data_IF_329998238267
#
_entry.id   IF_329998238267
#
_cell.length_a   1.000
_cell.length_b   1.000
_cell.length_c   1.000
_cell.angle_alpha   90.00
_cell.angle_beta   90.00
_cell.angle_gamma   90.00
#
_symmetry.space_group_name_H-M   'P 1'
#
loop_
_entity.id
_entity.type
_entity.pdbx_description
1 polymer ?
#
# COMPACT_ATOMS: atom_id res chain seq x y z
N UNK A 1 12.01 3.41 -18.74
CA UNK A 1 13.17 2.51 -20.18
C UNK A 1 12.37 1.92 -20.94
N UNK A 2 10.65 1.43 -21.52
CA UNK A 2 10.19 1.00 -22.59
C UNK A 2 9.67 1.95 -23.01
N UNK A 3 9.28 3.10 -23.16
CA UNK A 3 8.49 4.35 -23.94
C UNK A 3 9.95 4.62 -24.36
N UNK A 4 10.90 4.98 -23.91
CA UNK A 4 12.33 5.94 -24.12
C UNK A 4 12.54 4.94 -25.67
N UNK A 5 12.85 3.25 -25.05
CA UNK A 5 13.33 2.30 -26.32
C UNK A 5 12.87 1.96 -27.24
N UNK A 6 11.40 2.43 -26.94
CA UNK A 6 10.27 2.40 -28.03
C UNK A 6 10.10 3.93 -28.77
N UNK A 7 11.06 4.83 -28.32
CA UNK A 7 11.17 6.55 -29.31
C UNK A 7 10.11 7.43 -28.64
N UNK A 8 9.26 7.15 -27.96
CA UNK A 8 8.29 7.82 -27.29
C UNK A 8 9.18 9.29 -26.33
N UNK A 9 8.28 10.30 -26.95
CA UNK A 9 8.87 11.59 -26.26
C UNK A 9 8.11 11.60 -25.03
N UNK A 10 7.18 11.69 -25.05
CA UNK A 10 6.02 11.55 -23.82
C UNK A 10 5.39 10.17 -23.34
N UNK A 11 5.25 10.07 -21.80
CA UNK A 11 4.33 9.12 -21.07
C UNK A 11 3.07 9.47 -20.46
N UNK A 12 2.12 9.28 -20.98
CA UNK A 12 0.81 9.63 -20.02
C UNK A 12 0.48 9.03 -19.19
N UNK A 13 0.48 8.95 -17.85
CA UNK A 13 0.26 8.06 -16.44
C UNK A 13 -1.03 8.53 -15.60
N UNK A 14 -2.61 7.91 -16.11
CA UNK A 14 -3.22 8.05 -15.42
C UNK A 14 -3.54 7.29 -13.87
N UNK A 15 -4.71 7.87 -13.22
CA UNK A 15 -5.18 7.46 -12.39
C UNK A 15 -4.25 7.08 -11.04
N UNK A 16 -2.83 7.57 -11.29
CA UNK A 16 -2.19 7.03 -9.93
C UNK A 16 -1.53 8.48 -9.43
N UNK A 17 -0.49 8.58 -8.37
CA UNK A 17 0.15 9.52 -7.86
C UNK A 17 1.01 9.75 -8.04
N UNK A 18 1.62 10.92 -8.17
CA UNK A 18 3.28 11.24 -8.72
C UNK A 18 4.19 10.67 -7.48
N UNK A 19 4.55 9.03 -7.21
CA UNK A 19 5.19 8.60 -6.62
C UNK A 19 7.12 9.22 -6.67
N UNK A 20 6.97 9.03 -8.40
CA UNK A 20 8.99 9.39 -8.58
C UNK A 20 8.65 10.68 -8.90
N UNK A 21 9.68 11.62 -8.13
CA UNK A 21 10.19 12.51 -8.71
C UNK A 21 10.72 12.84 -10.28
N UNK A 22 10.06 14.20 -10.71
CA UNK A 22 10.05 14.16 -12.17
C UNK A 22 11.81 14.55 -12.62
N UNK A 23 12.30 14.43 -11.88
CA UNK A 23 13.57 15.04 -12.80
C UNK A 23 14.44 13.60 -12.43
N UNK A 24 14.16 12.59 -12.12
CA UNK A 24 14.34 11.31 -12.10
C UNK A 24 13.77 10.62 -13.35
N UNK A 25 12.74 11.02 -14.25
CA UNK A 25 12.35 10.49 -15.38
C UNK A 25 13.27 10.92 -16.80
N UNK A 26 14.19 10.58 -16.32
CA UNK A 26 16.12 10.60 -17.30
C UNK A 26 15.11 10.46 -19.13
N UNK A 27 15.55 11.32 -19.77
CA UNK A 27 14.92 11.20 -21.45
C UNK A 27 13.11 10.98 -21.61
N UNK A 28 12.30 11.22 -21.17
CA UNK A 28 11.06 10.82 -21.17
C UNK A 28 10.17 12.16 -20.19
N UNK A 29 9.44 12.87 -20.85
CA UNK A 29 8.34 13.87 -19.90
C UNK A 29 7.29 12.88 -19.76
N UNK A 30 6.87 12.98 -18.36
CA UNK A 30 5.76 12.38 -18.25
C UNK A 30 4.89 13.27 -17.24
N UNK A 31 3.37 12.97 -17.76
CA UNK A 31 2.73 13.65 -17.69
C UNK A 31 1.37 12.46 -16.59
N UNK A 32 1.35 13.02 -15.75
CA UNK A 32 0.49 12.81 -14.49
C UNK A 32 -0.60 13.48 -14.70
N UNK A 33 -2.26 12.05 -14.86
CA UNK A 33 -3.77 12.80 -15.10
C UNK A 33 -4.12 12.06 -13.66
N UNK A 34 -4.35 13.11 -13.00
CA UNK A 34 -5.43 12.96 -12.06
C UNK A 34 -6.57 12.68 -12.54
N UNK A 35 -6.99 11.54 -11.86
CA UNK A 35 -8.39 10.92 -11.77
C UNK A 35 -9.12 11.11 -10.63
N UNK A 36 -10.09 12.01 -10.79
CA UNK A 36 -11.10 12.39 -9.65
C UNK A 36 -12.00 11.71 -9.94
N UNK A 37 -13.15 10.91 -9.10
CA UNK A 37 -14.02 10.14 -9.12
C UNK A 37 -15.29 10.65 -8.44
N UNK A 38 -16.11 11.29 -8.83
CA UNK A 38 -16.99 12.17 -8.28
C UNK A 38 -18.11 11.09 -7.96
N UNK A 39 -18.45 10.80 -6.83
CA UNK A 39 -19.61 10.40 -5.96
C UNK A 39 -20.77 10.95 -5.55
N UNK A 40 -21.35 10.45 -4.54
CA UNK A 40 -22.75 11.13 -4.11
C UNK A 40 -21.95 11.22 -2.40
N UNK A 41 -21.60 12.54 -2.42
CA UNK A 41 -20.71 12.87 -0.69
C UNK A 41 -21.84 12.66 0.36
N UNK A 42 -23.55 13.65 -0.31
CA UNK A 42 -24.19 13.58 1.05
C UNK A 42 -24.81 11.98 1.67
N UNK A 43 -24.68 11.20 0.94
CA UNK A 43 -25.02 9.85 0.93
C UNK A 43 -23.52 9.27 1.95
N UNK A 44 -22.49 9.66 1.59
CA UNK A 44 -21.31 9.07 2.54
C UNK A 44 -21.45 10.21 3.52
N UNK A 45 -21.38 11.35 3.73
CA UNK A 45 -21.93 11.71 5.17
C UNK A 45 -22.87 11.64 5.93
N UNK A 46 -24.21 11.34 5.63
CA UNK A 46 -25.30 10.70 6.11
C UNK A 46 -25.05 9.48 6.27
N UNK A 47 -23.88 8.20 5.72
CA UNK A 47 -23.51 6.94 6.65
C UNK A 47 -22.93 7.33 7.55
N UNK A 48 -21.73 8.00 7.27
CA UNK A 48 -21.48 8.50 8.87
C UNK A 48 -21.89 8.56 10.35
N UNK A 49 -22.83 9.94 9.56
CA UNK A 49 -24.14 10.25 10.69
C UNK A 49 -24.65 9.35 11.38
N UNK A 50 -25.22 8.41 10.85
CA UNK A 50 -26.14 7.55 11.05
C UNK A 50 -25.15 6.09 11.85
N UNK A 51 -23.82 5.98 11.72
CA UNK A 51 -23.22 4.60 12.27
C UNK A 51 -22.37 4.72 13.04
N UNK A 52 -21.59 6.07 13.17
CA UNK A 52 -20.73 6.64 13.87
C UNK A 52 -21.04 7.25 15.21
N UNK A 53 -20.56 6.98 15.86
CA UNK A 53 -21.09 8.10 17.57
C UNK A 53 -20.19 9.49 17.22
N UNK A 54 -20.69 10.56 17.81
CA UNK A 54 -20.19 11.49 17.66
C UNK A 54 -18.52 11.85 18.46
N UNK A 55 -18.73 10.95 19.60
CA UNK A 55 -17.35 11.18 20.55
C UNK A 55 -15.75 9.99 19.86
N UNK A 56 -16.59 9.71 19.06
CA UNK A 56 -15.53 8.72 18.24
C UNK A 56 -14.71 9.25 17.22
N UNK A 57 -13.08 9.17 17.76
CA UNK A 57 -11.74 9.97 16.58
C UNK A 57 -11.86 9.45 15.37
N UNK A 58 -12.27 9.65 14.37
CA UNK A 58 -12.14 9.36 13.16
C UNK A 58 -11.31 9.33 12.04
N UNK A 59 -10.30 8.58 11.90
CA UNK A 59 -9.50 8.75 10.42
C UNK A 59 -10.24 8.66 9.59
N UNK A 60 -10.05 9.49 8.40
CA UNK A 60 -10.60 8.71 7.05
C UNK A 60 -9.59 9.33 6.06
N UNK A 61 -9.36 8.01 5.25
CA UNK A 61 -8.69 7.68 4.14
C UNK A 61 -9.31 7.18 3.04
N UNK A 62 -8.49 6.95 2.20
CA UNK A 62 -9.21 6.57 0.80
C UNK A 62 -7.71 6.37 -0.49
N UNK A 63 -8.07 5.91 -1.19
CA UNK A 63 -7.20 5.74 -2.91
C UNK A 63 -7.03 7.21 -3.21
N UNK A 64 -5.93 7.66 -3.82
CA UNK A 64 -6.09 8.91 -4.92
C UNK A 64 -7.36 9.78 -5.55
N UNK A 65 -7.58 8.45 -5.95
CA UNK A 65 -9.13 8.73 -6.75
C UNK A 65 -10.18 9.13 -6.21
N UNK A 66 -10.11 9.24 -5.08
CA UNK A 66 -11.26 9.93 -3.77
C UNK A 66 -11.20 10.93 -3.15
N UNK A 67 -9.73 11.27 -2.76
CA UNK A 67 -9.03 11.88 -1.59
C UNK A 67 -10.00 13.15 -1.36
N UNK A 68 -10.08 14.03 -2.36
CA UNK A 68 -10.92 15.23 -2.90
C UNK A 68 -11.78 15.42 -2.30
N UNK A 69 -12.87 14.25 -2.07
CA UNK A 69 -14.00 13.93 -1.30
C UNK A 69 -14.03 13.86 0.27
N UNK A 70 -12.60 13.18 0.32
CA UNK A 70 -12.67 12.38 1.79
C UNK A 70 -12.44 13.51 2.72
N UNK A 71 -11.29 14.95 1.88
CA UNK A 71 -11.21 15.95 2.60
C UNK A 71 -12.42 16.68 3.03
N UNK A 72 -13.16 16.99 1.43
CA UNK A 72 -14.22 17.82 2.02
C UNK A 72 -15.11 17.50 3.28
N UNK A 73 -15.12 15.94 2.86
CA UNK A 73 -15.98 15.29 4.23
C UNK A 73 -15.75 15.64 5.28
N UNK A 74 -14.18 15.31 5.73
CA UNK A 74 -13.40 15.73 6.72
C UNK A 74 -14.13 16.97 7.37
N UNK A 75 -14.01 18.34 6.75
CA UNK A 75 -13.98 19.22 6.66
C UNK A 75 -15.38 19.79 7.42
N UNK A 76 -16.40 19.03 6.79
CA UNK A 76 -18.26 19.25 7.18
C UNK A 76 -18.36 18.23 8.18
N UNK A 77 -17.71 16.79 8.47
CA UNK A 77 -17.82 16.36 10.04
C UNK A 77 -17.34 17.11 11.26
N UNK A 78 -16.52 18.06 10.23
CA UNK A 78 -15.41 18.54 12.21
C UNK A 78 -16.57 19.77 12.31
N UNK A 79 -17.52 20.91 11.25
CA UNK A 79 -18.27 21.88 11.36
C UNK A 79 -19.42 21.19 12.21
N UNK A 80 -20.08 19.76 12.09
CA UNK A 80 -21.15 19.08 12.54
C UNK A 80 -19.86 18.67 14.52
N UNK A 81 -19.18 18.70 14.37
CA UNK A 81 -18.58 18.36 15.91
C UNK A 81 -17.74 17.15 16.02
N UNK A 82 -18.06 15.96 15.06
CA UNK A 82 -16.83 15.05 15.00
C UNK A 82 -15.80 15.54 14.95
N UNK A 83 -15.07 14.70 15.49
CA UNK A 83 -13.14 14.61 15.99
C UNK A 83 -12.66 13.93 14.49
N UNK A 84 -12.21 14.74 13.62
CA UNK A 84 -12.13 13.70 12.14
C UNK A 84 -10.48 14.09 11.93
N UNK A 85 -9.82 13.17 11.78
CA UNK A 85 -8.09 13.19 11.09
C UNK A 85 -8.11 12.59 9.73
N UNK A 86 -7.32 12.97 9.16
CA UNK A 86 -6.99 13.06 7.59
C UNK A 86 -5.65 12.63 7.26
N UNK A 87 -5.13 11.40 7.72
CA UNK A 87 -3.40 11.20 7.87
C UNK A 87 -2.51 11.37 6.76
N UNK A 88 -1.39 11.58 7.01
CA UNK A 88 -0.70 11.60 5.71
C UNK A 88 0.45 11.25 5.64
N UNK A 89 1.07 10.14 4.81
CA UNK A 89 2.19 9.69 4.44
C UNK A 89 2.72 10.21 3.42
N UNK A 90 3.85 11.32 3.80
CA UNK A 90 4.32 11.43 2.41
C UNK A 90 5.21 10.40 1.88
N UNK A 91 5.45 10.58 0.41
CA UNK A 91 4.70 11.70 -0.30
C UNK A 91 3.54 11.94 -0.52
N UNK A 92 2.54 11.03 0.04
CA UNK A 92 0.84 10.56 -0.58
C UNK A 92 0.22 12.12 0.22
N UNK A 93 -0.92 12.35 -0.95
CA UNK A 93 -2.06 13.25 -0.54
C UNK A 93 -2.27 12.92 1.05
N UNK A 94 -3.04 13.77 1.71
CA UNK A 94 -3.49 13.54 2.70
C UNK A 94 -4.73 12.83 2.60
N UNK A 95 -4.89 11.98 3.26
CA UNK A 95 -5.93 10.92 3.35
C UNK A 95 -6.05 9.78 2.17
N UNK A 96 -4.69 9.71 1.46
CA UNK A 96 -3.86 8.91 0.73
C UNK A 96 -3.43 7.65 1.20
N UNK A 97 -3.62 6.33 0.88
CA UNK A 97 -3.33 5.30 1.30
C UNK A 97 -2.91 3.69 0.15
N UNK A 98 -1.69 4.11 0.26
CA UNK A 98 -1.51 2.61 -0.41
C UNK A 98 -1.44 0.75 -0.12
N UNK A 99 -1.23 0.23 -0.82
CA UNK A 99 -1.26 -1.30 -0.17
C UNK A 99 -0.12 -1.44 0.28
N UNK A 100 0.81 -0.50 -0.04
CA UNK A 100 2.10 -1.29 0.62
C UNK A 100 2.30 0.12 1.64
N UNK A 101 1.39 1.16 1.96
CA UNK A 101 2.01 2.43 2.99
C UNK A 101 0.62 3.09 3.07
N UNK A 102 0.68 2.99 4.89
CA UNK A 102 -0.44 3.70 5.39
C UNK A 102 0.36 4.11 6.40
N UNK A 103 -0.64 4.90 7.00
CA UNK A 103 0.34 5.64 8.52
C UNK A 103 -0.70 5.09 9.30
N UNK A 104 0.28 4.92 10.59
CA UNK A 104 -0.17 4.90 11.60
C UNK A 104 -0.30 5.88 12.73
N UNK A 105 -2.02 5.45 12.99
CA UNK A 105 -2.51 6.45 13.48
C UNK A 105 -2.41 6.20 14.84
N UNK A 106 -2.09 7.67 15.66
CA UNK A 106 -1.85 8.18 17.02
C UNK A 106 -3.17 8.18 17.88
N UNK A 107 -4.65 8.63 17.76
CA UNK A 107 -5.71 9.30 17.70
C UNK A 107 -7.14 8.96 16.94
N UNK A 108 -6.84 7.43 16.61
CA UNK A 108 -8.18 7.08 15.94
C UNK A 108 -8.94 5.78 16.54
N UNK A 109 -10.04 5.76 16.88
CA UNK A 109 -11.11 4.88 17.35
C UNK A 109 -11.58 4.16 16.34
N UNK A 110 -12.08 5.14 15.15
CA UNK A 110 -12.57 4.57 13.70
C UNK A 110 -11.79 4.62 12.91
N UNK A 111 -11.59 3.63 11.76
CA UNK A 111 -11.02 3.86 10.63
C UNK A 111 -12.44 4.38 9.75
N UNK A 112 -12.14 5.27 8.82
CA UNK A 112 -13.06 5.05 7.43
C UNK A 112 -12.83 5.12 5.94
N UNK A 113 -12.62 3.93 5.32
CA UNK A 113 -12.20 4.19 4.24
C UNK A 113 -13.22 4.19 3.17
N UNK A 114 -12.71 5.32 1.94
CA UNK A 114 -13.89 5.59 0.94
C UNK A 114 -13.03 4.85 -0.04
N UNK A 115 -14.44 3.70 -0.89
CA UNK A 115 -13.69 3.53 -2.15
C UNK A 115 -13.97 2.07 -1.93
N UNK A 116 -13.51 1.15 -3.23
CA UNK A 116 -13.99 0.14 -3.69
C UNK A 116 -12.86 -1.19 -3.32
N UNK A 117 -12.81 -2.19 -3.22
CA UNK A 117 -12.48 -3.43 -2.55
C UNK A 117 -11.49 -3.29 -1.25
N UNK A 118 -10.93 -4.16 -0.99
CA UNK A 118 -9.94 -4.88 0.63
C UNK A 118 -8.83 -3.80 0.57
N UNK A 119 -7.76 -3.95 -0.79
CA UNK A 119 -6.20 -4.11 -0.75
C UNK A 119 -5.65 -3.20 -0.25
N UNK A 120 -6.28 -1.62 -0.12
CA UNK A 120 -5.80 -0.56 0.72
C UNK A 120 -6.25 -0.78 2.03
N UNK A 121 -7.43 -0.81 2.44
CA UNK A 121 -7.84 -0.70 3.77
C UNK A 121 -7.11 -2.23 4.55
N UNK A 122 -7.37 -3.15 4.02
CA UNK A 122 -6.30 -3.90 4.93
C UNK A 122 -4.67 -3.49 5.21
N UNK A 123 -4.14 -2.67 4.42
CA UNK A 123 -3.08 -2.33 4.06
C UNK A 123 -3.22 -1.45 5.94
N UNK A 124 -4.15 0.01 6.02
CA UNK A 124 -4.55 0.39 7.50
C UNK A 124 -4.85 -0.05 8.39
N UNK A 125 -5.56 -1.32 8.20
CA UNK A 125 -5.57 -2.20 9.05
C UNK A 125 -4.46 -3.24 10.13
N UNK A 126 -3.32 -3.50 9.19
CA UNK A 126 -2.18 -4.24 9.72
C UNK A 126 -1.62 -3.27 10.38
N UNK A 127 -1.60 -1.81 10.03
CA UNK A 127 -0.67 -0.52 10.34
C UNK A 127 -1.80 -0.35 12.20
N UNK A 128 -2.57 -0.38 11.68
CA UNK A 128 -3.77 -0.11 13.43
C UNK A 128 -4.59 -1.04 13.67
N UNK A 129 -3.95 -2.23 14.08
CA UNK A 129 -5.18 -3.33 14.77
C UNK A 129 -6.39 -3.36 15.63
N UNK A 130 -6.22 -1.97 16.43
CA UNK A 130 -7.11 -1.91 17.80
C UNK A 130 -8.28 -0.41 17.12
N UNK A 131 -8.14 -0.56 16.07
CA UNK A 131 -8.95 0.74 15.30
C UNK A 131 -9.85 0.05 15.02
N UNK A 132 -11.28 0.32 14.69
CA UNK A 132 -12.35 -0.24 14.30
C UNK A 132 -12.11 0.09 13.04
N UNK A 133 -12.22 -0.97 11.59
CA UNK A 133 -12.07 -0.30 10.41
C UNK A 133 -13.90 -0.75 9.61
N UNK A 134 -14.01 0.59 8.79
CA UNK A 134 -14.87 0.27 8.26
C UNK A 134 -14.80 1.00 6.51
N UNK A 135 -15.65 0.13 5.56
CA UNK A 135 -15.55 0.81 4.01
C UNK A 135 -16.87 1.18 3.98
N UNK A 136 -16.74 2.22 3.33
CA UNK A 136 -18.20 2.72 2.46
C UNK A 136 -17.12 2.78 0.96
N UNK A 137 -18.09 2.11 0.22
CA UNK A 137 -18.13 1.72 -1.35
C UNK A 137 -19.46 2.56 -1.76
N UNK A 138 -18.49 3.50 -2.81
CA UNK A 138 -19.77 4.70 -3.47
C UNK A 138 -20.42 3.81 -4.68
N UNK A 139 -19.91 2.55 -5.64
CA UNK A 139 -20.47 2.21 -6.07
C UNK A 139 -21.95 1.67 -5.59
N UNK A 140 -21.50 0.61 -4.43
CA UNK A 140 -22.51 -0.10 -4.30
C UNK A 140 -23.74 0.62 -3.27
N UNK A 141 -23.18 2.14 -2.47
CA UNK A 141 -23.74 2.80 -1.61
C UNK A 141 -23.67 1.67 -0.58
N UNK A 142 -22.86 0.57 -0.30
CA UNK A 142 -23.23 -0.29 0.99
C UNK A 142 -21.81 0.39 2.00
N UNK A 143 -22.10 0.29 3.54
CA UNK A 143 -21.05 0.73 4.54
C UNK A 143 -21.03 -0.44 5.11
N UNK A 144 -19.77 -1.27 5.18
CA UNK A 144 -19.67 -2.38 6.16
C UNK A 144 -18.13 -2.28 7.05
N UNK A 145 -18.05 -2.83 8.11
CA UNK A 145 -17.14 -2.69 9.20
C UNK A 145 -16.61 -3.96 8.09
N UNK A 146 -15.00 -3.94 8.63
CA UNK A 146 -14.32 -4.62 7.69
C UNK A 146 -13.37 -5.49 9.39
N UNK A 147 -12.86 -6.65 9.06
CA UNK A 147 -12.05 -6.92 10.11
C UNK A 147 -10.77 -8.01 9.25
N UNK A 148 -9.59 -7.70 9.73
CA UNK A 148 -8.35 -8.66 9.21
C UNK A 148 -8.07 -9.45 10.69
N UNK A 149 -7.75 -10.46 10.17
CA UNK A 149 -7.08 -11.62 10.97
C UNK A 149 -5.59 -11.16 10.90
N UNK A 150 -5.10 -10.72 12.44
CA UNK A 150 -3.98 -10.25 12.80
C UNK A 150 -3.08 -11.70 12.87
N UNK A 151 -3.80 -12.50 13.71
CA UNK A 151 -3.43 -13.73 14.53
C UNK A 151 -3.19 -15.05 13.57
N UNK A 152 -3.72 -14.65 12.52
CA UNK A 152 -3.61 -15.76 11.18
C UNK A 152 -2.58 -15.16 10.55
N UNK A 153 -2.41 -14.13 10.12
CA UNK A 153 -1.59 -13.36 9.29
C UNK A 153 -0.17 -13.46 9.76
N UNK A 154 0.10 -13.22 11.20
CA UNK A 154 1.29 -13.42 12.42
C UNK A 154 1.56 -15.21 12.40
N UNK A 155 0.88 -16.01 12.41
CA UNK A 155 0.71 -17.25 13.20
C UNK A 155 1.38 -17.64 11.26
N UNK A 156 1.01 -17.24 10.26
CA UNK A 156 1.64 -17.10 9.16
C UNK A 156 2.84 -16.80 8.79
N UNK A 157 2.96 -15.69 8.79
CA UNK A 157 4.61 -15.14 8.55
C UNK A 157 5.46 -15.83 9.55
N UNK A 158 5.49 -16.03 11.15
CA UNK A 158 5.75 -17.01 11.59
C UNK A 158 6.42 -17.87 11.23
N UNK A 159 5.27 -19.30 10.81
CA UNK A 159 5.85 -20.46 9.90
C UNK A 159 7.27 -20.15 8.99
N UNK A 160 6.53 -19.04 7.88
CA UNK A 160 7.47 -18.76 6.95
C UNK A 160 8.80 -18.46 7.25
N UNK A 161 8.48 -18.17 8.32
CA UNK A 161 10.54 -17.33 8.99
C UNK A 161 10.91 -18.72 9.76
N UNK A 162 10.19 -19.02 9.96
CA UNK A 162 10.35 -20.75 10.69
C UNK A 162 10.98 -21.46 9.49
N UNK A 163 10.57 -21.92 8.51
CA UNK A 163 10.69 -22.68 7.35
C UNK A 163 11.69 -22.22 6.80
N UNK A 164 11.94 -20.46 6.68
CA UNK A 164 13.31 -20.02 6.09
C UNK A 164 14.55 -19.98 6.93
N UNK A 165 13.98 -20.31 8.53
CA UNK A 165 15.52 -19.69 8.69
C UNK A 165 16.01 -21.12 9.04
N UNK A 166 15.67 -22.58 8.58
CA UNK A 166 15.91 -23.89 8.16
C UNK A 166 16.81 -23.89 6.82
N UNK A 167 16.66 -22.84 5.93
CA UNK A 167 17.16 -22.84 4.81
C UNK A 167 18.75 -22.67 4.78
N UNK A 168 19.30 -23.41 3.97
CA UNK A 168 20.43 -23.31 3.64
C UNK A 168 21.00 -21.95 2.77
N UNK A 169 20.18 -21.86 1.73
CA UNK A 169 20.81 -20.96 0.15
C UNK A 169 19.28 -20.26 0.21
N UNK A 170 19.37 -18.94 -0.45
CA UNK A 170 18.65 -17.78 -0.39
C UNK A 170 18.46 -16.81 -1.39
N UNK A 171 17.57 -16.88 -2.05
CA UNK A 171 17.24 -15.78 -3.38
C UNK A 171 16.85 -14.14 -3.10
N UNK A 172 18.06 -13.40 -3.15
CA UNK A 172 17.70 -12.15 -2.64
C UNK A 172 17.43 -11.59 -4.11
N UNK A 173 16.00 -10.60 -3.75
CA UNK A 173 15.05 -10.87 -5.08
C UNK A 173 14.99 -9.19 -4.96
N UNK A 174 16.06 -8.36 -5.92
CA UNK A 174 15.92 -6.94 -6.61
C UNK A 174 14.57 -6.70 -7.41
N UNK A 175 13.32 -6.00 -7.15
CA UNK A 175 12.32 -5.84 -8.03
C UNK A 175 13.32 -4.87 -8.99
N UNK A 176 12.78 -5.33 -10.30
CA UNK A 176 13.59 -4.08 -11.62
C UNK A 176 12.03 -3.19 -12.02
N UNK A 177 10.94 -3.07 -11.60
CA UNK A 177 9.60 -2.28 -11.91
C UNK A 177 9.83 -0.97 -11.53
N UNK A 178 9.50 -0.19 -12.36
CA UNK A 178 9.80 0.90 -11.94
C UNK A 178 10.81 1.06 -10.56
N UNK A 179 10.63 2.04 -9.42
CA UNK A 179 11.32 1.90 -8.54
C UNK A 179 11.25 1.37 -7.60
N UNK A 180 10.92 0.10 -7.45
CA UNK A 180 10.48 -1.47 -6.51
C UNK A 180 11.95 -1.14 -6.63
N UNK A 181 12.45 -1.63 -5.14
CA UNK A 181 13.79 -1.87 -5.03
C UNK A 181 14.55 -1.59 -4.29
N UNK A 182 15.42 -1.82 -3.83
CA UNK A 182 16.67 -0.82 -3.24
C UNK A 182 18.21 -1.57 -3.06
N UNK A 183 19.20 -1.11 -3.95
CA UNK A 183 20.56 -1.84 -4.06
C UNK A 183 21.23 -2.21 -2.72
N UNK A 184 20.89 -0.82 -1.95
CA UNK A 184 21.81 -0.75 -0.56
C UNK A 184 20.85 -2.08 0.51
N UNK A 185 19.90 -1.93 0.03
CA UNK A 185 19.17 -3.25 1.30
C UNK A 185 19.11 -4.23 0.42
N UNK A 186 19.20 -4.86 -0.61
CA UNK A 186 20.36 -6.41 -1.47
C UNK A 186 21.34 -6.19 -1.18
N UNK A 187 22.03 -5.68 -0.93
CA UNK A 187 23.77 -5.86 -0.68
C UNK A 187 23.64 -6.10 0.57
N UNK A 188 22.91 -5.16 1.43
CA UNK A 188 23.06 -5.62 3.03
C UNK A 188 22.07 -6.81 3.51
N UNK A 189 21.68 -7.32 2.89
CA UNK A 189 20.85 -8.46 3.06
C UNK A 189 21.57 -9.56 2.86
N UNK A 190 22.09 -9.48 1.52
CA UNK A 190 22.94 -10.77 0.56
C UNK A 190 24.28 -11.04 1.69
N UNK A 191 25.14 -10.10 1.97
CA UNK A 191 26.30 -9.92 2.86
C UNK A 191 25.85 -10.59 4.41
N UNK A 192 24.64 -10.08 4.97
CA UNK A 192 23.99 -10.44 6.28
C UNK A 192 23.57 -11.84 6.16
N UNK A 193 23.63 -12.66 4.82
CA UNK A 193 23.09 -14.38 4.68
C UNK A 193 24.56 -15.24 4.66
N UNK A 194 25.26 -14.11 3.85
CA UNK A 194 26.90 -14.87 3.92
C UNK A 194 27.54 -15.14 4.92
N UNK A 195 27.37 -13.79 5.63
CA UNK A 195 27.87 -13.70 7.07
C UNK A 195 27.54 -14.96 7.96
N UNK A 196 26.26 -15.26 7.69
CA UNK A 196 25.54 -16.60 8.46
C UNK A 196 26.12 -18.01 7.80
N UNK A 197 26.98 -17.84 7.36
CA UNK A 197 27.81 -19.18 6.52
C UNK A 197 26.85 -20.13 5.44
N UNK A 198 25.31 -19.12 5.14
CA UNK A 198 24.54 -19.73 3.93
C UNK A 198 24.89 -18.57 2.77
N UNK A 199 24.15 -19.80 1.51
CA UNK A 199 24.38 -19.27 0.34
C UNK A 199 23.65 -18.03 -0.26
N UNK A 200 23.72 -17.33 -0.95
CA UNK A 200 22.64 -16.38 -1.40
C UNK A 200 22.90 -16.11 -3.08
N UNK A 201 22.28 -16.00 -3.58
CA UNK A 201 21.69 -15.58 -5.14
C UNK A 201 21.38 -14.36 -4.90
N UNK A 202 21.82 -13.30 -5.76
CA UNK A 202 21.26 -11.81 -6.25
C UNK A 202 20.35 -12.68 -7.68
N UNK A 203 19.06 -11.97 -7.38
CA UNK A 203 18.04 -12.33 -8.93
C UNK A 203 17.16 -11.22 -8.83
N UNK A 204 16.90 -10.70 -10.30
CA UNK A 204 16.81 -9.08 -10.82
C UNK A 204 15.49 -9.67 -11.18
N UNK A 205 14.22 -9.55 -10.97
CA UNK A 205 13.38 -9.57 -11.64
C UNK A 205 12.18 -8.44 -11.94
N UNK A 206 11.37 -8.20 -12.98
CA UNK A 206 10.39 -7.15 -13.15
C UNK A 206 9.12 -7.26 -12.21
N UNK A 207 8.98 -8.51 -12.29
CA UNK A 207 7.47 -9.43 -12.12
C UNK A 207 8.02 -10.45 -11.38
N UNK A 208 7.64 -10.53 -9.72
CA UNK A 208 7.68 -11.93 -9.15
C UNK A 208 6.13 -12.74 -9.21
N UNK A 209 6.49 -13.70 -9.92
CA UNK A 209 5.53 -15.04 -9.68
C UNK A 209 5.80 -16.25 -8.99
N UNK A 210 4.78 -17.03 -8.25
CA UNK A 210 5.57 -18.40 -7.61
C UNK A 210 6.10 -19.33 -9.15
N UNK A 211 5.42 -19.32 -9.67
CA UNK A 211 5.90 -20.24 -11.02
C UNK A 211 7.53 -19.75 -11.56
N UNK A 212 7.66 -18.30 -11.61
CA UNK A 212 9.14 -17.87 -11.84
C UNK A 212 10.07 -18.82 -10.71
N UNK A 213 9.46 -18.34 -9.31
CA UNK A 213 10.42 -18.72 -7.99
C UNK A 213 10.48 -20.48 -8.12
N UNK A 214 9.46 -21.15 -8.67
CA UNK A 214 9.40 -22.62 -8.36
C UNK A 214 10.99 -23.13 -9.59
N UNK A 215 11.00 -22.67 -10.83
CA UNK A 215 12.68 -22.69 -11.42
C UNK A 215 13.93 -22.80 -10.84
N UNK A 216 13.78 -22.44 -9.61
CA UNK A 216 15.38 -22.37 -8.56
C UNK A 216 15.08 -23.29 -7.52
N UNK A 217 15.45 -24.71 -8.27
CA UNK A 217 15.39 -25.63 -7.45
C UNK A 217 16.25 -25.35 -6.78
N UNK A 218 17.49 -24.79 -6.26
CA UNK A 218 18.64 -25.53 -5.26
C UNK A 218 18.30 -24.05 -4.73
N UNK A 219 17.38 -23.39 -4.30
CA UNK A 219 17.17 -21.93 -3.47
C UNK A 219 16.12 -22.55 -2.40
N UNK A 220 16.82 -22.84 -0.93
CA UNK A 220 15.33 -23.37 -0.26
C UNK A 220 14.73 -22.14 0.38
N UNK A 221 14.57 -20.78 0.07
CA UNK A 221 13.72 -19.89 0.60
C UNK A 221 14.12 -18.30 0.01
N UNK A 222 13.12 -17.27 0.14
CA UNK A 222 13.60 -15.82 -0.61
C UNK A 222 13.13 -15.14 -0.20
N UNK A 223 14.26 -13.92 -0.48
CA UNK A 223 13.71 -12.19 0.70
C UNK A 223 13.36 -11.59 -0.61
N UNK A 224 12.63 -11.03 -0.98
CA UNK A 224 11.95 -10.01 -2.07
C UNK A 224 12.51 -8.28 -1.78
N UNK A 225 13.09 -7.79 -2.24
CA UNK A 225 13.19 -6.03 -2.09
C UNK A 225 12.39 -5.72 -3.02
N UNK A 226 11.12 -5.66 -3.27
CA UNK A 226 10.53 -5.24 -4.24
C UNK A 226 8.96 -4.75 -3.44
N UNK A 227 7.51 -4.77 -4.47
CA UNK A 227 6.85 -4.58 -3.38
C UNK A 227 6.37 -5.30 -2.10
N UNK A 228 6.43 -4.60 -1.12
CA UNK A 228 6.08 -5.14 0.46
C UNK A 228 4.62 -5.95 0.24
N UNK A 229 4.02 -6.06 -0.79
CA UNK A 229 2.50 -6.68 -0.98
C UNK A 229 2.28 -8.16 -1.40
N UNK A 230 3.97 -8.60 -1.96
CA UNK A 230 4.34 -10.11 -2.47
C UNK A 230 4.21 -11.14 -1.66
N UNK A 231 4.72 -10.61 -0.01
CA UNK A 231 4.88 -11.58 0.77
C UNK A 231 4.66 -11.53 2.34
#
# INVERSE_FOLDING_TARGET
FTAKSMGAQLLVHYGHSCLVPVDQTSGIRVLYVFVDIKIDPEHFLETIRLNIPLESKIGLVSTIQFVATVQAAAQKLKEEGYTVSVPQFRPLSPGEILGCTSPVLKCSDVIVYLGDGRFHLESIMIANPKAAAYKYDPYDKKFTQEFYDHDQMETMRLKSIEKAAEAGSFGVIMGTLGRQGNKNVVQYLHDRIVEKQKQAVIILLSEIFPSKLELFEDLGAFVQIACPRLS
#
